data_IF_137650164906
#
_entry.id   IF_137650164906
#
_cell.length_a   1.000
_cell.length_b   1.000
_cell.length_c   1.000
_cell.angle_alpha   90.00
_cell.angle_beta   90.00
_cell.angle_gamma   90.00
#
_symmetry.space_group_name_H-M   'P 1'
#
loop_
_entity.id
_entity.type
_entity.pdbx_description
1 polymer ?
#
# COMPACT_ATOMS: atom_id res chain seq x y z
N UNK A 1 -35.09 10.44 1.98
CA UNK A 1 -33.87 9.64 0.97
C UNK A 1 -33.42 8.29 1.37
N UNK A 2 -33.91 7.37 0.37
CA UNK A 2 -32.94 6.11 0.76
C UNK A 2 -31.82 6.42 1.67
N UNK A 3 -31.09 6.44 2.43
CA UNK A 3 -30.14 6.37 2.72
C UNK A 3 -29.59 4.95 2.85
N UNK A 4 -27.97 4.81 1.72
CA UNK A 4 -27.19 4.29 1.75
C UNK A 4 -26.03 3.72 2.64
N UNK A 5 -25.64 2.62 2.73
CA UNK A 5 -24.42 2.30 3.63
C UNK A 5 -23.27 2.19 2.68
N UNK A 6 -22.02 2.15 3.79
CA UNK A 6 -20.96 2.37 2.74
C UNK A 6 -20.90 1.11 2.17
N UNK A 7 -21.43 -0.04 2.73
CA UNK A 7 -21.10 -1.63 2.09
C UNK A 7 -21.97 -1.30 1.29
N UNK A 8 -22.90 -0.59 0.73
CA UNK A 8 -24.01 -0.76 -0.28
C UNK A 8 -23.03 0.15 -1.59
N UNK A 9 -22.54 1.58 -0.94
CA UNK A 9 -21.91 2.18 -2.21
C UNK A 9 -20.67 1.41 -2.69
N UNK A 10 -20.11 0.59 -1.55
CA UNK A 10 -18.97 -0.14 -2.39
C UNK A 10 -19.30 -1.34 -3.16
N UNK A 11 -20.00 -2.06 -2.99
CA UNK A 11 -20.75 -3.38 -3.43
C UNK A 11 -20.85 -2.70 -5.09
N UNK A 12 -21.41 -1.55 -5.41
CA UNK A 12 -21.43 -1.28 -6.86
C UNK A 12 -20.47 -0.69 -7.37
N UNK A 13 -19.23 -0.87 -7.04
CA UNK A 13 -18.23 -0.14 -7.72
C UNK A 13 -17.57 -1.37 -8.50
N UNK A 14 -18.56 -2.64 -8.65
CA UNK A 14 -17.77 -3.64 -9.27
C UNK A 14 -16.11 -4.32 -8.88
N UNK A 15 -15.72 -3.95 -7.69
CA UNK A 15 -14.06 -3.57 -7.95
C UNK A 15 -14.21 -4.62 -6.54
N UNK A 16 -14.14 -5.83 -6.64
CA UNK A 16 -14.39 -6.22 -5.00
C UNK A 16 -12.97 -6.64 -4.62
N UNK A 17 -11.92 -6.91 -5.60
CA UNK A 17 -10.36 -6.89 -5.26
C UNK A 17 -9.73 -5.92 -4.89
N UNK A 18 -10.38 -4.84 -5.02
CA UNK A 18 -9.71 -3.11 -4.78
C UNK A 18 -10.04 -2.90 -3.94
N UNK A 19 -11.60 -3.27 -3.86
CA UNK A 19 -12.32 -2.60 -2.49
C UNK A 19 -11.53 -3.05 -1.12
N UNK A 20 -11.70 -4.64 -1.24
CA UNK A 20 -10.80 -5.47 -0.10
C UNK A 20 -9.55 -5.03 0.39
N UNK A 21 -8.83 -4.64 -0.79
CA UNK A 21 -6.87 -4.49 -0.71
C UNK A 21 -6.99 -3.16 -0.12
N UNK A 22 -8.02 -2.11 -0.43
CA UNK A 22 -8.16 -0.66 0.59
C UNK A 22 -8.32 -1.20 2.05
N UNK A 23 -9.62 -1.95 1.95
CA UNK A 23 -9.77 -2.15 3.35
C UNK A 23 -9.32 -2.67 4.44
N UNK A 24 -8.43 -3.45 3.77
CA UNK A 24 -7.25 -4.68 4.45
C UNK A 24 -6.33 -3.33 5.03
N UNK A 25 -5.85 -2.05 4.16
CA UNK A 25 -5.05 -1.26 4.35
C UNK A 25 -5.72 -0.39 4.88
N UNK A 26 -6.45 0.01 4.96
CA UNK A 26 -7.33 1.10 6.16
C UNK A 26 -7.29 0.37 7.37
N UNK A 27 -7.59 -0.18 7.28
CA UNK A 27 -7.84 -1.59 8.74
C UNK A 27 -6.47 -1.45 9.30
N UNK A 28 -5.65 -2.27 8.91
CA UNK A 28 -4.65 -2.42 9.37
C UNK A 28 -3.67 -0.92 9.82
N UNK A 29 -3.33 0.39 9.16
CA UNK A 29 -3.41 1.46 9.60
C UNK A 29 -4.07 2.16 10.74
N UNK A 30 -5.61 2.14 10.23
CA UNK A 30 -6.32 2.82 11.56
C UNK A 30 -6.28 1.79 12.73
N UNK A 31 -6.08 0.24 13.01
CA UNK A 31 -5.85 -0.41 13.80
C UNK A 31 -4.61 -0.09 14.47
N UNK A 32 -3.50 -0.25 13.87
CA UNK A 32 -2.07 0.38 14.66
C UNK A 32 -1.65 1.99 15.11
N UNK A 33 -2.91 2.80 14.32
CA UNK A 33 -2.98 4.32 15.03
C UNK A 33 -3.54 4.23 15.97
N UNK A 34 -4.70 3.72 16.48
CA UNK A 34 -5.41 3.28 17.29
C UNK A 34 -4.56 2.89 18.86
N UNK A 35 -3.49 1.80 18.44
CA UNK A 35 -2.67 1.37 19.01
C UNK A 35 -1.70 2.45 20.15
N UNK A 36 -0.98 3.27 19.31
CA UNK A 36 -0.52 4.48 19.21
C UNK A 36 -1.26 5.52 19.92
N UNK A 37 -1.95 5.58 19.94
CA UNK A 37 -2.93 7.03 20.51
C UNK A 37 -3.19 6.76 22.13
N UNK A 38 -2.91 5.36 22.53
CA UNK A 38 -3.43 4.99 23.52
C UNK A 38 -1.72 5.49 24.04
N UNK A 39 -0.66 5.84 23.90
CA UNK A 39 0.46 5.84 24.40
C UNK A 39 0.65 7.51 23.85
N UNK A 40 0.79 7.81 23.15
CA UNK A 40 0.99 9.02 22.10
C UNK A 40 -0.33 9.92 22.33
N UNK A 41 -0.83 11.09 23.28
CA UNK A 41 -1.88 12.07 23.24
C UNK A 41 -1.54 12.91 21.54
N UNK A 42 -0.30 13.00 21.19
CA UNK A 42 -0.64 13.66 19.76
C UNK A 42 -0.78 13.67 19.02
N UNK A 43 -0.92 12.42 18.86
CA UNK A 43 -0.81 11.31 17.53
C UNK A 43 -2.56 11.31 17.30
N UNK A 44 -3.15 11.75 16.07
CA UNK A 44 -3.97 11.96 15.85
C UNK A 44 -4.24 10.40 14.54
N UNK A 45 -5.35 9.87 14.62
CA UNK A 45 -5.49 8.73 13.89
C UNK A 45 -5.43 9.16 12.50
N UNK A 46 -6.21 10.24 11.97
CA UNK A 46 -5.98 10.58 10.86
C UNK A 46 -4.35 10.82 10.10
N UNK A 47 -4.28 11.79 11.48
CA UNK A 47 -2.37 11.99 11.28
C UNK A 47 -1.41 10.85 10.81
N UNK A 48 -1.89 9.60 11.48
CA UNK A 48 -1.39 8.67 11.35
C UNK A 48 -1.33 7.80 10.10
N UNK A 49 -2.72 7.87 9.49
CA UNK A 49 -3.36 7.26 8.54
C UNK A 49 -3.01 7.46 6.86
N UNK A 50 -3.69 8.77 7.01
CA UNK A 50 -3.50 9.71 5.82
C UNK A 50 -1.96 9.39 4.82
N UNK A 51 -0.97 9.82 5.75
CA UNK A 51 0.12 9.81 4.93
C UNK A 51 0.69 8.46 4.31
N UNK A 52 0.16 7.37 4.91
CA UNK A 52 0.94 6.45 4.75
C UNK A 52 0.03 5.48 3.39
N UNK A 53 -1.10 5.70 3.67
CA UNK A 53 -2.34 5.36 2.65
C UNK A 53 -2.19 6.00 1.39
N UNK A 54 -1.71 7.08 1.35
CA UNK A 54 -1.62 8.07 0.09
C UNK A 54 -0.20 7.87 -0.49
N UNK A 55 0.85 7.48 0.04
CA UNK A 55 2.20 7.05 -0.57
C UNK A 55 2.27 6.03 -0.92
N UNK A 56 1.45 5.00 -0.91
CA UNK A 56 1.19 3.84 -0.96
C UNK A 56 0.20 3.64 -2.65
N UNK A 57 -1.35 4.24 -2.14
CA UNK A 57 -2.43 4.70 -3.60
C UNK A 57 -2.00 6.11 -4.48
N UNK A 58 -1.02 6.69 -4.18
CA UNK A 58 -0.58 7.69 -4.99
C UNK A 58 -0.04 6.90 -6.12
N UNK A 59 0.44 5.72 -6.19
CA UNK A 59 1.23 5.10 -7.71
C UNK A 59 -0.39 4.99 -8.63
N UNK A 60 -1.33 4.81 -7.98
CA UNK A 60 -2.87 4.67 -8.72
C UNK A 60 -3.45 6.45 -8.78
N UNK A 61 -3.61 6.87 -7.97
CA UNK A 61 -4.48 8.28 -7.75
C UNK A 61 -3.31 9.33 -8.84
N UNK A 62 -2.04 8.97 -8.88
CA UNK A 62 -1.12 10.10 -9.63
C UNK A 62 -0.55 9.23 -10.69
N UNK A 63 -0.89 8.11 -11.22
CA UNK A 63 -0.35 7.37 -12.66
C UNK A 63 -1.06 7.94 -13.74
N UNK A 64 -0.13 7.78 -14.36
CA UNK A 64 -0.26 8.30 -15.86
C UNK A 64 -1.67 7.29 -16.60
N UNK A 65 -2.10 7.82 -17.89
CA UNK A 65 -3.09 6.85 -18.13
C UNK A 65 -2.70 6.01 -18.98
N UNK A 66 -1.30 5.83 -19.09
CA UNK A 66 0.02 4.45 -20.29
C UNK A 66 -0.27 3.68 -18.74
N UNK A 67 -0.56 4.08 -17.55
CA UNK A 67 -0.01 2.80 -16.84
C UNK A 67 -1.29 3.00 -15.37
N UNK A 68 -1.81 3.35 -15.31
CA UNK A 68 -3.48 3.46 -15.18
C UNK A 68 -4.50 4.23 -15.76
N UNK A 69 -5.56 2.86 -16.04
CA UNK A 69 -6.93 3.62 -16.81
C UNK A 69 -7.11 4.52 -15.92
N UNK A 70 -7.79 5.67 -16.14
CA UNK A 70 -8.84 6.47 -15.80
C UNK A 70 -10.64 5.85 -14.86
N UNK A 71 -10.56 5.09 -15.59
CA UNK A 71 -12.09 4.46 -14.74
C UNK A 71 -11.59 3.62 -13.30
N UNK A 72 -10.05 3.09 -13.45
CA UNK A 72 -9.44 2.62 -12.02
C UNK A 72 -8.99 3.61 -11.50
N UNK A 73 -8.35 4.46 -11.51
CA UNK A 73 -8.39 5.90 -10.47
C UNK A 73 -9.81 6.71 -9.95
N UNK A 74 -10.51 6.39 -10.49
CA UNK A 74 -11.91 6.83 -10.21
C UNK A 74 -12.30 6.13 -8.97
N UNK A 75 -12.28 4.19 -9.59
CA UNK A 75 -12.99 3.55 -8.48
C UNK A 75 -12.24 3.75 -7.33
N UNK A 76 -10.78 3.17 -7.88
CA UNK A 76 -9.74 3.65 -6.38
C UNK A 76 -10.06 5.20 -5.74
N UNK A 77 -10.33 6.32 -5.74
CA UNK A 77 -10.20 7.46 -5.08
C UNK A 77 -11.67 7.36 -4.26
N UNK A 78 -12.65 7.14 -5.11
CA UNK A 78 -14.53 6.54 -4.53
C UNK A 78 -14.24 5.23 -3.53
N UNK A 79 -13.25 4.45 -3.75
CA UNK A 79 -13.37 3.57 -2.59
C UNK A 79 -12.87 3.93 -1.15
N UNK A 80 -11.31 4.54 -1.45
CA UNK A 80 -10.28 5.51 -0.73
C UNK A 80 -11.42 6.05 0.23
N UNK A 81 -11.99 7.10 -0.21
CA UNK A 81 -13.32 7.94 0.56
C UNK A 81 -14.35 7.17 1.01
N UNK A 82 -14.47 6.37 0.57
CA UNK A 82 -15.82 5.50 1.41
C UNK A 82 -15.23 4.29 2.71
N UNK A 83 -14.40 4.10 2.15
CA UNK A 83 -13.74 3.33 3.64
C UNK A 83 -12.90 4.41 4.44
N UNK A 84 -12.38 5.38 4.32
CA UNK A 84 -12.18 6.18 5.42
C UNK A 84 -13.15 7.11 6.06
N UNK A 85 -14.03 7.08 5.13
CA UNK A 85 -15.33 7.50 5.60
C UNK A 85 -15.63 6.60 6.74
N UNK A 86 -16.15 5.49 6.20
CA UNK A 86 -16.25 4.44 7.31
C UNK A 86 -15.56 4.26 8.35
N UNK A 87 -14.30 4.37 8.30
CA UNK A 87 -13.53 4.32 9.59
C UNK A 87 -12.93 5.66 10.65
N UNK A 88 -14.25 6.27 10.18
CA UNK A 88 -13.99 8.01 11.03
C UNK A 88 -13.34 9.09 10.68
N UNK A 89 -12.94 8.63 9.62
CA UNK A 89 -11.83 9.91 8.68
C UNK A 89 -12.17 10.54 7.07
N UNK A 90 -12.31 11.74 7.13
CA UNK A 90 -12.59 11.90 5.97
C UNK A 90 -11.55 13.04 5.55
N UNK A 91 -10.56 13.41 4.69
CA UNK A 91 -9.66 14.34 3.83
C UNK A 91 -10.33 14.94 2.97
N UNK A 92 -10.48 16.41 2.55
CA UNK A 92 -11.22 17.37 1.87
C UNK A 92 -10.68 16.96 0.28
N UNK A 93 -9.81 17.00 0.30
CA UNK A 93 -9.44 16.70 -1.71
C UNK A 93 -9.97 15.20 -2.48
N UNK A 94 -9.43 14.57 -1.17
CA UNK A 94 -10.20 12.99 -1.79
C UNK A 94 -11.64 12.89 -1.70
N UNK A 95 -12.08 13.66 -0.74
CA UNK A 95 -13.61 13.44 -1.18
C UNK A 95 -14.02 14.62 -2.14
N UNK A 96 -13.32 15.48 -2.37
CA UNK A 96 -13.69 15.84 -3.58
C UNK A 96 -13.43 15.51 -4.75
N UNK A 97 -12.18 14.63 -4.83
CA UNK A 97 -12.22 13.44 -5.64
C UNK A 97 -12.95 12.49 -6.39
N UNK A 98 -13.16 12.15 -5.09
CA UNK A 98 -14.53 11.15 -5.18
C UNK A 98 -15.89 11.12 -5.97
N UNK A 99 -16.13 12.55 -5.55
CA UNK A 99 -16.78 13.40 -6.11
C UNK A 99 -16.81 13.52 -7.09
N UNK A 100 -16.15 13.77 -8.11
CA UNK A 100 -15.75 13.81 -9.30
C UNK A 100 -15.45 12.55 -9.89
N UNK A 101 -15.11 11.69 -9.26
CA UNK A 101 -15.05 10.22 -9.85
C UNK A 101 -16.30 9.48 -9.97
N UNK A 102 -17.83 10.28 -9.27
CA UNK A 102 -18.78 9.58 -9.63
C UNK A 102 -19.19 10.03 -10.76
N UNK A 103 -19.27 11.27 -10.95
CA UNK A 103 -19.29 11.66 -12.49
C UNK A 103 -18.55 11.52 -13.22
N UNK A 104 -17.53 11.23 -13.55
CA UNK A 104 -17.06 10.43 -14.25
C UNK A 104 -17.12 8.86 -14.73
N UNK A 105 -17.30 8.37 -13.95
CA UNK A 105 -17.79 7.24 -13.80
C UNK A 105 -19.12 7.01 -14.58
N UNK A 106 -19.99 7.51 -14.10
CA UNK A 106 -21.36 7.93 -14.87
C UNK A 106 -21.39 8.41 -16.38
N UNK A 107 -20.46 9.26 -16.14
CA UNK A 107 -20.41 9.81 -18.00
C UNK A 107 -19.57 8.77 -18.58
N UNK A 108 -18.65 7.78 -18.52
CA UNK A 108 -18.33 6.86 -19.07
C UNK A 108 -19.23 6.00 -19.04
N UNK A 109 -20.45 5.49 -18.35
CA UNK A 109 -20.99 4.31 -18.33
C UNK A 109 -20.44 3.54 -17.97
N UNK A 110 -19.35 3.34 -16.77
CA UNK A 110 -18.19 2.52 -16.11
C UNK A 110 -18.90 1.76 -15.29
N UNK A 111 -19.99 1.74 -14.91
CA UNK A 111 -20.66 1.25 -13.74
C UNK A 111 -22.35 0.93 -14.26
N UNK A 112 -22.65 0.04 -13.25
CA UNK A 112 -24.46 -0.64 -13.43
C UNK A 112 -25.15 0.64 -13.23
N UNK A 113 -26.50 0.33 -13.96
CA UNK A 113 -27.49 1.32 -13.72
C UNK A 113 -27.80 1.58 -12.12
N UNK A 114 -27.54 0.41 -11.23
CA UNK A 114 -28.12 0.90 -9.89
C UNK A 114 -27.10 1.61 -9.43
N UNK A 115 -25.67 1.69 -10.21
CA UNK A 115 -25.17 3.11 -9.38
C UNK A 115 -25.61 4.26 -9.61
N UNK A 116 -25.67 4.54 -10.85
CA UNK A 116 -26.04 5.95 -11.43
C UNK A 116 -27.56 6.27 -10.30
N UNK A 117 -28.62 5.50 -10.10
CA UNK A 117 -29.73 5.85 -9.41
C UNK A 117 -29.55 5.87 -7.57
N UNK A 118 -28.12 5.54 -7.54
CA UNK A 118 -27.71 6.02 -5.97
C UNK A 118 -26.92 7.05 -6.10
N UNK A 119 -26.56 7.56 -6.77
CA UNK A 119 -25.46 8.83 -7.53
C UNK A 119 -25.47 10.12 -6.44
N UNK A 120 -27.05 10.54 -6.10
CA UNK A 120 -27.10 11.54 -4.83
C UNK A 120 -26.71 11.02 -3.50
N UNK A 121 -27.47 9.66 -3.75
CA UNK A 121 -27.28 9.22 -1.77
C UNK A 121 -25.72 8.89 -1.77
N UNK A 122 -25.06 8.18 -2.74
CA UNK A 122 -23.37 8.30 -2.18
C UNK A 122 -22.84 9.48 -2.04
N UNK A 123 -23.27 10.97 -3.05
CA UNK A 123 -22.56 11.75 -2.44
C UNK A 123 -22.85 12.71 -1.36
N UNK A 124 -24.49 12.17 -0.74
CA UNK A 124 -24.64 12.91 0.23
C UNK A 124 -24.01 11.86 1.30
N UNK A 125 -23.74 10.67 1.42
CA UNK A 125 -22.77 10.08 2.56
C UNK A 125 -21.63 10.41 2.58
N UNK A 126 -20.59 10.71 1.72
CA UNK A 126 -19.43 11.40 1.46
C UNK A 126 -19.37 12.80 1.97
N UNK A 127 -20.68 13.45 1.98
CA UNK A 127 -20.49 15.06 2.49
C UNK A 127 -21.14 14.81 3.65
N UNK A 128 -21.23 13.59 4.56
CA UNK A 128 -21.90 13.68 5.87
C UNK A 128 -20.88 13.48 6.91
N UNK A 129 -21.01 14.19 7.91
CA UNK A 129 -19.76 13.57 8.85
C UNK A 129 -19.59 12.23 9.15
N UNK A 130 -18.08 12.25 9.17
CA UNK A 130 -17.42 10.34 9.19
C UNK A 130 -17.97 10.02 10.49
N UNK A 131 -18.92 9.10 11.25
CA UNK A 131 -18.72 8.35 12.07
C UNK A 131 -18.03 8.44 13.18
N UNK A 132 -17.35 8.36 14.30
CA UNK A 132 -16.34 8.27 15.01
C UNK A 132 -16.44 6.60 15.51
N UNK A 133 -14.97 6.19 14.67
CA UNK A 133 -14.62 4.85 15.57
C UNK A 133 -15.15 4.28 17.11
N UNK A 134 -16.13 3.30 17.09
CA UNK A 134 -16.33 2.95 18.78
C UNK A 134 -14.79 1.22 18.94
N UNK A 135 -14.55 1.12 18.18
CA UNK A 135 -13.85 -0.34 18.03
C UNK A 135 -13.10 -0.08 17.09
N UNK A 136 -11.18 -0.72 18.13
CA UNK A 136 -10.62 -1.23 16.61
C UNK A 136 -10.98 -2.24 15.53
N UNK A 137 -10.42 -1.94 13.97
CA UNK A 137 -10.87 -2.74 13.10
C UNK A 137 -9.96 -4.17 13.15
N UNK A 138 -11.48 -5.30 12.55
CA UNK A 138 -10.21 -6.49 12.66
C UNK A 138 -9.26 -6.35 11.40
N UNK A 139 -8.41 -6.77 11.38
CA UNK A 139 -7.74 -7.47 10.46
C UNK A 139 -7.47 -8.36 10.19
N UNK A 140 -7.00 -8.91 8.82
CA UNK A 140 -6.60 -10.17 8.05
C UNK A 140 -5.08 -11.00 8.60
N UNK A 141 -5.20 -12.00 8.45
CA UNK A 141 -4.12 -13.21 8.36
C UNK A 141 -3.49 -12.68 7.41
N UNK A 142 -2.27 -12.51 7.65
CA UNK A 142 -0.84 -12.46 6.47
C UNK A 142 -0.87 -13.36 5.75
N UNK A 143 -0.92 -13.05 4.19
CA UNK A 143 -0.76 -14.11 2.97
C UNK A 143 0.44 -13.34 1.99
N UNK A 144 0.96 -14.33 1.44
CA UNK A 144 1.98 -13.70 0.04
C UNK A 144 1.81 -14.77 -0.83
N UNK A 145 1.75 -13.70 -2.27
CA UNK A 145 1.96 -14.50 -3.35
C UNK A 145 3.17 -14.35 -3.87
N UNK A 146 3.88 -13.65 -3.18
CA UNK A 146 5.56 -14.30 -3.63
C UNK A 146 6.44 -15.17 -3.22
N UNK A 147 7.31 -15.64 -4.34
CA UNK A 147 8.08 -16.52 -4.15
C UNK A 147 9.84 -16.37 -3.89
N UNK A 148 10.33 -16.80 -2.87
CA UNK A 148 11.43 -17.16 -3.10
C UNK A 148 12.59 -16.79 -4.28
N UNK A 149 13.23 -16.47 -4.56
CA UNK A 149 13.92 -15.87 -4.94
C UNK A 149 13.28 -14.94 -6.64
N UNK A 150 12.18 -14.66 -5.99
CA UNK A 150 11.54 -13.30 -6.48
C UNK A 150 12.44 -11.99 -6.70
N UNK A 151 12.53 -11.54 -7.71
CA UNK A 151 12.91 -9.87 -7.52
C UNK A 151 12.11 -8.85 -7.98
N UNK A 152 11.68 -7.92 -7.00
CA UNK A 152 10.74 -6.80 -7.76
C UNK A 152 11.10 -5.28 -7.05
N UNK A 153 10.45 -4.59 -8.01
CA UNK A 153 10.69 -3.07 -7.83
C UNK A 153 9.19 -2.70 -7.00
N UNK A 154 10.05 -1.39 -5.81
CA UNK A 154 9.03 -0.65 -4.78
C UNK A 154 8.86 0.73 -5.30
N UNK A 155 7.58 0.68 -6.30
CA UNK A 155 7.03 2.40 -6.15
C UNK A 155 6.97 3.46 -4.78
N UNK A 156 7.51 4.28 -4.57
CA UNK A 156 7.27 5.39 -3.46
C UNK A 156 7.47 6.52 -3.71
N UNK A 157 6.67 7.38 -4.25
CA UNK A 157 6.61 8.83 -4.51
C UNK A 157 7.22 8.96 -5.68
N UNK A 158 7.85 9.24 -6.10
CA UNK A 158 8.79 9.73 -7.60
C UNK A 158 10.17 8.56 -8.22
N UNK A 159 9.74 7.37 -7.22
CA UNK A 159 11.21 6.65 -6.66
C UNK A 159 10.93 5.19 -7.18
N UNK A 160 11.56 4.80 -7.53
CA UNK A 160 11.63 2.90 -6.96
C UNK A 160 12.78 2.30 -6.69
N UNK A 161 12.44 1.44 -5.57
CA UNK A 161 13.68 0.49 -4.80
C UNK A 161 13.19 -0.62 -5.50
N UNK A 162 14.13 -1.41 -5.29
CA UNK A 162 14.35 -2.97 -5.73
C UNK A 162 14.83 -3.90 -4.58
N UNK A 163 13.88 -4.74 -4.73
CA UNK A 163 14.15 -5.92 -3.37
C UNK A 163 14.18 -7.42 -3.68
N UNK A 164 14.78 -8.41 -3.75
CA UNK A 164 15.22 -9.79 -3.39
C UNK A 164 14.40 -10.68 -2.37
N UNK A 165 13.72 -11.78 -2.92
CA UNK A 165 13.09 -12.32 -1.60
C UNK A 165 13.71 -13.65 -1.29
N UNK A 166 14.50 -13.55 -0.39
CA UNK A 166 15.21 -14.62 0.08
C UNK A 166 14.63 -16.03 0.46
N UNK A 167 13.57 -15.90 1.41
CA UNK A 167 12.49 -16.75 1.73
C UNK A 167 11.44 -16.35 2.03
N UNK A 168 10.17 -17.22 1.87
CA UNK A 168 8.78 -17.18 2.88
C UNK A 168 9.22 -17.63 4.12
N UNK A 169 8.91 -17.10 5.08
CA UNK A 169 8.73 -17.37 6.13
C UNK A 169 6.71 -17.33 6.98
N UNK A 170 6.73 -18.27 7.85
CA UNK A 170 5.48 -19.02 8.02
C UNK A 170 4.44 -19.90 6.93
N UNK A 171 3.21 -19.99 6.79
CA UNK A 171 3.15 -20.91 6.07
C UNK A 171 2.40 -19.99 5.01
N UNK A 172 3.69 -19.78 4.26
CA UNK A 172 2.91 -18.12 3.48
C UNK A 172 2.52 -17.12 3.58
N UNK A 173 2.90 -16.40 4.51
CA UNK A 173 2.67 -15.87 5.63
C UNK A 173 3.31 -14.03 4.95
N UNK A 174 4.90 -14.45 5.13
CA UNK A 174 5.65 -13.17 5.39
C UNK A 174 7.21 -13.51 4.02
N UNK A 175 6.94 -13.06 3.21
CA UNK A 175 8.36 -13.06 2.07
C UNK A 175 9.47 -12.27 3.40
N UNK A 176 10.71 -12.49 3.43
CA UNK A 176 11.96 -12.35 3.67
C UNK A 176 12.52 -11.60 2.54
N UNK A 177 12.76 -10.35 2.78
CA UNK A 177 13.54 -9.53 1.36
C UNK A 177 14.77 -8.71 1.82
N UNK A 178 15.74 -8.67 1.20
CA UNK A 178 16.42 -8.16 1.26
C UNK A 178 16.53 -6.53 -0.17
N UNK A 179 16.70 -5.92 0.67
CA UNK A 179 16.65 -4.19 -0.19
C UNK A 179 18.19 -3.83 -1.12
N UNK A 180 17.83 -3.17 -2.00
CA UNK A 180 19.19 -3.47 -2.95
C UNK A 180 19.45 -2.00 -2.95
N UNK A 181 20.80 -1.07 -2.20
CA UNK A 181 21.32 -0.05 -2.00
C UNK A 181 21.27 1.19 -3.24
N UNK A 182 20.15 1.03 -3.89
CA UNK A 182 20.10 1.97 -5.14
C UNK A 182 18.60 2.49 -5.12
N UNK A 183 18.58 3.55 -5.70
CA UNK A 183 16.97 4.42 -6.08
C UNK A 183 17.30 4.47 -7.58
N UNK A 184 15.87 3.86 -7.79
CA UNK A 184 15.88 4.36 -9.37
C UNK A 184 14.63 5.75 -9.66
N UNK A 185 14.77 6.19 -11.13
CA UNK A 185 13.63 7.43 -11.20
C UNK A 185 12.82 6.80 -12.07
N UNK A 186 12.92 5.44 -12.74
CA UNK A 186 12.03 4.67 -13.64
C UNK A 186 11.98 3.19 -12.53
N UNK A 187 11.23 2.36 -13.36
CA UNK A 187 10.66 0.88 -12.39
C UNK A 187 12.61 0.17 -13.54
N UNK A 188 13.45 -0.14 -12.74
CA UNK A 188 14.37 -0.59 -13.45
C UNK A 188 14.29 -2.02 -13.71
N UNK A 189 15.24 -2.51 -14.80
CA UNK A 189 15.44 -3.79 -15.43
C UNK A 189 15.82 -4.96 -14.22
N UNK A 190 15.81 -5.79 -14.78
CA UNK A 190 16.83 -7.03 -14.19
C UNK A 190 18.57 -6.56 -14.29
N UNK A 191 18.87 -6.13 -15.15
CA UNK A 191 20.33 -5.54 -15.62
C UNK A 191 20.96 -4.53 -14.66
N UNK A 192 19.89 -4.04 -14.64
CA UNK A 192 19.97 -2.44 -13.42
C UNK A 192 20.21 -2.76 -12.27
N UNK A 193 19.38 -3.42 -11.79
CA UNK A 193 19.12 -4.26 -10.34
C UNK A 193 20.57 -5.33 -10.05
N UNK A 194 20.79 -6.25 -11.00
CA UNK A 194 22.10 -6.65 -10.61
C UNK A 194 23.54 -6.03 -10.43
N UNK A 195 23.72 -5.09 -11.09
CA UNK A 195 24.39 -4.15 -10.72
C UNK A 195 24.85 -3.14 -9.55
N UNK A 196 23.76 -3.63 -9.07
CA UNK A 196 23.38 -2.64 -7.26
C UNK A 196 24.17 -4.04 -6.14
N UNK A 197 24.39 -3.55 -5.28
CA UNK A 197 25.03 -4.03 -4.33
C UNK A 197 23.60 -3.85 -2.82
N UNK A 198 23.55 -5.01 -1.88
CA UNK A 198 22.59 -4.92 -1.07
C UNK A 198 22.51 -3.86 -0.16
N UNK A 199 21.43 -3.30 0.85
CA UNK A 199 21.10 -2.48 1.55
C UNK A 199 21.31 -2.88 2.49
N UNK A 200 21.87 -2.19 3.93
CA UNK A 200 22.43 -2.49 5.12
C UNK A 200 22.31 -1.53 6.26
N UNK A 201 22.19 -1.65 7.51
CA UNK A 201 22.05 -0.39 8.44
C UNK A 201 23.66 -1.00 8.93
N UNK A 202 24.20 0.72 9.26
CA UNK A 202 24.79 0.78 10.58
C UNK A 202 24.20 0.80 11.77
N UNK A 203 25.40 -0.38 12.68
CA UNK A 203 24.39 -0.50 14.33
C UNK A 203 25.30 0.10 15.32
N UNK A 204 24.90 0.32 16.59
CA UNK A 204 25.64 0.91 17.91
C UNK A 204 27.10 0.95 17.90
N UNK A 205 27.57 -0.60 17.75
CA UNK A 205 29.06 -1.34 17.66
C UNK A 205 29.57 -0.47 16.00
N UNK A 206 29.07 0.78 15.21
CA UNK A 206 29.97 0.96 13.79
C UNK A 206 29.36 0.16 12.98
N UNK A 207 29.38 -1.60 12.94
CA UNK A 207 29.59 -2.50 12.13
C UNK A 207 28.11 -2.08 10.95
N UNK A 208 28.72 -2.16 9.59
CA UNK A 208 27.22 -2.02 8.70
C UNK A 208 26.58 -3.47 8.47
N UNK A 209 25.36 -4.09 8.47
CA UNK A 209 25.01 -5.61 8.00
C UNK A 209 24.10 -5.31 7.55
N UNK A 210 24.05 -6.49 6.79
CA UNK A 210 22.99 -6.54 5.40
C UNK A 210 21.19 -6.45 6.63
N UNK A 211 20.55 -5.89 6.29
CA UNK A 211 19.01 -5.89 6.80
C UNK A 211 18.23 -6.38 6.31
N UNK A 212 17.67 -8.13 6.77
CA UNK A 212 16.62 -8.47 6.34
C UNK A 212 15.17 -8.22 6.41
N UNK A 213 14.13 -8.21 6.38
CA UNK A 213 12.86 -7.93 6.60
C UNK A 213 11.72 -8.34 6.15
N UNK A 214 11.26 -9.39 6.56
CA UNK A 214 10.03 -9.83 6.97
C UNK A 214 8.62 -9.01 6.90
N UNK A 215 7.88 -9.32 5.43
CA UNK A 215 7.25 -8.52 5.38
C UNK A 215 5.48 -8.73 5.55
N UNK A 216 4.97 -8.24 6.58
CA UNK A 216 3.51 -7.86 6.69
C UNK A 216 2.67 -7.67 6.01
N UNK A 217 1.81 -7.94 5.15
CA UNK A 217 1.11 -7.46 4.05
C UNK A 217 0.95 -7.52 2.36
N UNK A 218 2.23 -7.67 2.25
CA UNK A 218 2.64 -8.06 0.78
C UNK A 218 1.80 -9.12 -0.06
N UNK A 219 0.59 -9.21 0.08
CA UNK A 219 -0.40 -10.51 -0.34
C UNK A 219 -0.40 -10.10 -1.98
N UNK A 220 -0.89 -9.46 -2.80
CA UNK A 220 -1.19 -9.75 -4.37
C UNK A 220 -0.11 -9.66 -5.26
N UNK A 221 -0.32 -9.95 -6.15
CA UNK A 221 0.90 -9.94 -7.63
C UNK A 221 0.29 -10.42 -8.82
N UNK A 222 -0.40 -9.08 -9.55
CA UNK A 222 0.08 -8.01 -9.52
C UNK A 222 -0.51 -6.91 -8.49
N UNK A 223 0.09 -6.24 -7.95
CA UNK A 223 -0.31 -5.28 -6.38
C UNK A 223 -1.43 -4.30 -6.91
N UNK A 224 -2.53 -4.43 -6.79
CA UNK A 224 -3.74 -3.27 -6.97
C UNK A 224 -3.71 -1.82 -6.60
N UNK A 225 -2.83 -1.41 -5.46
CA UNK A 225 -2.02 -0.06 -5.33
C UNK A 225 -1.10 -0.23 -6.51
N UNK A 226 -0.34 -0.78 -7.66
CA UNK A 226 0.60 -0.55 -8.16
C UNK A 226 1.82 -0.54 -7.61
N UNK A 227 1.65 -0.57 -6.32
CA UNK A 227 3.05 -0.36 -5.67
C UNK A 227 4.44 -1.09 -5.63
N UNK A 228 3.97 -2.47 -6.06
CA UNK A 228 4.56 -3.60 -5.88
C UNK A 228 4.97 -4.42 -7.36
N UNK A 229 6.10 -4.31 -8.33
CA UNK A 229 6.15 -4.76 -9.59
C UNK A 229 7.12 -5.70 -9.55
N UNK A 230 6.77 -7.30 -9.94
CA UNK A 230 7.62 -8.22 -9.98
C UNK A 230 8.60 -8.21 -11.60
N UNK A 231 9.93 -8.09 -11.39
CA UNK A 231 11.13 -7.82 -12.27
C UNK A 231 11.40 -9.03 -13.02
N UNK A 232 11.66 -10.07 -12.02
CA UNK A 232 11.97 -10.93 -12.23
C UNK A 232 11.63 -12.75 -11.45
N UNK A 233 11.89 -13.79 -11.43
CA UNK A 233 11.32 -15.17 -10.52
C UNK A 233 12.50 -15.69 -11.06
N UNK A 234 12.76 -17.04 -9.63
CA UNK A 234 13.44 -17.58 -10.05
C UNK A 234 15.56 -17.10 -10.27
N UNK A 235 15.43 -16.19 -9.52
CA UNK A 235 16.65 -15.82 -10.11
C UNK A 235 17.80 -15.82 -8.60
N UNK A 236 18.56 -16.76 -9.26
CA UNK A 236 19.96 -17.88 -8.15
C UNK A 236 20.49 -16.80 -8.09
N UNK A 237 20.74 -15.90 -8.56
CA UNK A 237 21.87 -14.78 -7.71
C UNK A 237 21.39 -13.40 -6.77
N UNK A 238 21.91 -13.94 -5.60
CA UNK A 238 21.47 -12.58 -4.79
C UNK A 238 22.30 -11.03 -4.94
N UNK A 239 21.84 -10.13 -4.24
CA UNK A 239 22.31 -8.89 -4.75
C UNK A 239 23.91 -8.91 -4.00
N UNK A 240 24.85 -8.27 -4.42
CA UNK A 240 26.38 -8.21 -3.45
C UNK A 240 26.41 -8.27 -2.42
N UNK A 241 27.03 -8.82 -1.47
CA UNK A 241 26.76 -8.04 -0.08
C UNK A 241 28.21 -8.41 0.64
N UNK A 242 29.24 -8.18 -0.28
CA UNK A 242 30.68 -8.16 0.67
C UNK A 242 31.21 -6.74 1.26
N UNK A 243 30.46 -6.22 1.13
CA UNK A 243 30.78 -4.75 1.85
C UNK A 243 29.99 -5.14 3.27
N UNK A 244 29.24 -5.73 3.49
CA UNK A 244 28.35 -6.05 4.48
C UNK A 244 28.74 -7.30 5.59
N UNK A 245 28.76 -7.24 6.84
CA UNK A 245 28.85 -8.03 7.43
C UNK A 245 27.06 -8.94 7.47
N UNK A 246 26.98 -10.10 7.76
CA UNK A 246 25.67 -10.88 8.37
C UNK A 246 25.24 -10.14 9.34
N UNK A 247 23.83 -10.53 8.76
CA UNK A 247 22.78 -10.08 9.54
C UNK A 247 23.07 -10.61 11.48
N UNK A 248 22.70 -9.41 12.43
CA UNK A 248 22.75 -10.02 13.74
C UNK A 248 21.59 -10.90 14.12
N UNK A 249 20.49 -10.91 13.47
CA UNK A 249 19.42 -11.18 13.87
C UNK A 249 18.67 -12.05 12.17
N UNK A 250 17.78 -13.16 12.30
CA UNK A 250 17.38 -13.65 11.15
C UNK A 250 17.02 -12.62 9.94
N UNK A 251 15.75 -11.70 10.90
CA UNK A 251 15.30 -10.50 10.08
C UNK A 251 14.60 -9.70 11.01
N UNK A 252 14.20 -8.81 10.98
CA UNK A 252 13.47 -7.52 11.20
C UNK A 252 11.52 -7.85 10.40
N UNK A 253 11.08 -8.19 11.47
CA UNK A 253 9.31 -8.06 11.38
C UNK A 253 8.83 -7.08 11.26
N UNK A 254 8.32 -6.33 9.77
CA UNK A 254 8.06 -5.26 9.43
C UNK A 254 6.37 -5.56 8.66
N UNK A 255 5.89 -4.17 8.24
CA UNK A 255 4.56 -4.28 7.20
C UNK A 255 4.61 -3.61 6.27
N UNK A 256 3.79 -3.02 5.46
CA UNK A 256 4.00 -2.55 4.15
C UNK A 256 4.43 -1.24 4.41
N UNK A 257 3.65 -0.49 5.47
CA UNK A 257 3.66 0.72 5.37
C UNK A 257 5.18 1.69 6.71
N UNK A 258 4.86 0.32 7.51
CA UNK A 258 6.57 0.45 7.81
C UNK A 258 8.04 0.56 7.07
N UNK A 259 7.67 -0.44 5.92
CA UNK A 259 8.82 -0.34 5.15
C UNK A 259 9.14 0.68 4.37
N UNK A 260 7.90 1.56 4.33
CA UNK A 260 7.95 3.37 3.51
C UNK A 260 9.15 3.94 4.34
N UNK A 261 9.28 3.56 5.84
CA UNK A 261 10.07 4.34 6.14
C UNK A 261 11.77 4.10 5.61
N UNK A 262 11.65 2.61 5.88
CA UNK A 262 12.90 1.99 5.28
C UNK A 262 14.00 2.42 4.25
N UNK A 263 12.43 2.45 3.31
CA UNK A 263 13.03 2.61 1.70
C UNK A 263 13.49 4.20 1.57
N UNK A 264 13.00 5.37 2.36
CA UNK A 264 12.94 6.62 2.60
C UNK A 264 14.71 7.27 2.67
N UNK A 265 15.20 5.88 3.90
CA UNK A 265 17.00 6.02 4.25
C UNK A 265 17.79 5.72 3.29
N UNK A 266 17.43 4.84 1.69
CA UNK A 266 17.96 4.35 0.90
C UNK A 266 18.26 5.27 -0.27
N UNK A 267 19.54 5.52 -0.56
CA UNK A 267 20.43 6.34 -1.00
C UNK A 267 20.00 8.20 -1.09
N UNK A 268 19.59 8.14 0.75
CA UNK A 268 19.55 9.36 1.27
C UNK A 268 20.82 9.87 1.91
#
# INVERSE_FOLDING_TARGET
MPTISHQQALDKLAARQLVQVIEDDVANLVSEAMSYAKHDKKLTVEGYVLPQLLARWNCVLQGSADVVSPGYQDKTALALALLLHKHGIAESALTARAVQAIDNLNAAVALSDAFFRNTDAIKDLLASPPAALKKRPSTRDNLTFLRAQDVFAIQLEQYFYAAYVHEISGFNEYPIIELYDARFDSRPAMADVQACTAWGETYNDGQARVSLQAICGMRHLPDPANQFHLIASGVSEKPGRSHLQDARSLYALSDLFSLQKILRKIGA
#
